data_IF_992698212295
#
_entry.id   IF_992698212295
#
_cell.length_a   1.000
_cell.length_b   1.000
_cell.length_c   1.000
_cell.angle_alpha   90.00
_cell.angle_beta   90.00
_cell.angle_gamma   90.00
#
_symmetry.space_group_name_H-M   'P 1'
#
loop_
_entity.id
_entity.type
_entity.pdbx_description
1 polymer ?
#
# COMPACT_ATOMS: atom_id res chain seq x y z
N UNK A 1 1.49 -7.65 -30.04
CA UNK A 1 1.61 -7.10 -29.07
C UNK A 1 1.09 -8.41 -28.12
N UNK A 2 2.26 -9.51 -27.87
CA UNK A 2 2.23 -10.80 -28.20
C UNK A 2 2.58 -11.45 -26.74
N UNK A 3 1.91 -12.39 -26.30
CA UNK A 3 2.59 -13.86 -25.40
C UNK A 3 3.33 -13.26 -24.16
N UNK A 4 4.46 -12.42 -23.87
CA UNK A 4 5.33 -12.37 -23.41
C UNK A 4 4.74 -12.18 -21.79
N UNK A 5 3.54 -11.29 -21.98
CA UNK A 5 2.85 -10.88 -20.64
C UNK A 5 2.03 -12.00 -19.97
N UNK A 6 1.16 -12.97 -20.75
CA UNK A 6 0.55 -13.90 -20.03
C UNK A 6 1.31 -15.09 -19.29
N UNK A 7 2.92 -15.15 -19.34
CA UNK A 7 3.82 -15.98 -18.77
C UNK A 7 4.46 -15.60 -17.44
N UNK A 8 4.87 -14.07 -17.53
CA UNK A 8 5.85 -13.97 -16.17
C UNK A 8 4.84 -12.96 -15.60
N UNK A 9 4.47 -13.00 -14.41
CA UNK A 9 3.55 -11.87 -13.88
C UNK A 9 4.51 -11.30 -12.72
N UNK A 10 6.01 -11.94 -12.36
CA UNK A 10 7.01 -11.06 -11.36
C UNK A 10 8.60 -11.38 -11.90
N UNK A 11 8.66 -10.21 -12.88
CA UNK A 11 9.75 -9.53 -13.23
C UNK A 11 10.93 -8.94 -11.85
N UNK A 12 12.33 -9.95 -11.54
CA UNK A 12 12.78 -10.01 -10.33
C UNK A 12 14.40 -9.41 -10.85
N UNK A 13 14.32 -9.58 -12.26
CA UNK A 13 16.23 -9.98 -12.96
C UNK A 13 16.08 -8.64 -13.69
N UNK A 14 17.33 -8.41 -13.91
CA UNK A 14 17.53 -7.42 -15.43
C UNK A 14 17.38 -8.01 -17.16
N UNK A 15 17.71 -8.98 -17.17
CA UNK A 15 17.49 -9.99 -18.08
C UNK A 15 16.00 -10.19 -18.44
N UNK A 16 14.89 -10.10 -17.63
CA UNK A 16 13.85 -10.13 -17.58
C UNK A 16 13.14 -8.91 -17.78
N UNK A 17 13.67 -8.04 -17.65
CA UNK A 17 13.52 -6.14 -17.66
C UNK A 17 13.77 -6.35 -19.14
N UNK A 18 15.02 -6.40 -19.65
CA UNK A 18 15.77 -5.62 -20.34
C UNK A 18 15.27 -5.80 -22.18
N UNK A 19 13.83 -7.01 -22.10
CA UNK A 19 13.11 -6.54 -23.62
C UNK A 19 12.18 -5.93 -23.11
N UNK A 20 11.96 -5.05 -22.32
CA UNK A 20 10.29 -4.71 -22.32
C UNK A 20 10.54 -3.11 -21.72
N UNK A 21 10.07 -2.00 -22.89
CA UNK A 21 9.92 -1.20 -22.69
C UNK A 21 8.79 -0.39 -21.76
N UNK A 22 8.24 0.48 -21.41
CA UNK A 22 7.28 1.30 -20.46
C UNK A 22 6.48 1.10 -21.50
N UNK A 23 6.34 1.70 -22.91
CA UNK A 23 5.13 0.91 -23.64
C UNK A 23 4.10 -0.05 -23.72
N UNK A 24 5.08 -1.03 -23.54
CA UNK A 24 4.48 -2.43 -23.24
C UNK A 24 3.72 -2.76 -22.47
N UNK A 25 3.92 -2.31 -20.94
CA UNK A 25 2.41 -1.67 -20.17
C UNK A 25 1.42 -1.33 -20.84
N UNK A 26 0.08 -2.11 -20.45
CA UNK A 26 -1.09 -1.31 -20.52
C UNK A 26 -1.53 0.36 -19.87
N UNK A 27 -2.02 0.69 -20.53
CA UNK A 27 -2.23 2.12 -20.09
C UNK A 27 -3.75 1.75 -18.45
N UNK A 28 -3.11 2.67 -17.77
CA UNK A 28 -4.28 2.91 -16.48
C UNK A 28 -4.92 4.13 -15.94
N UNK A 29 -6.25 4.52 -15.45
CA UNK A 29 -6.46 5.45 -14.70
C UNK A 29 -5.82 5.76 -13.61
N UNK A 30 -5.10 7.13 -13.36
CA UNK A 30 -3.65 7.31 -12.18
C UNK A 30 -5.59 8.17 -11.65
N UNK A 31 -5.11 7.39 -10.35
CA UNK A 31 -6.11 8.24 -9.08
C UNK A 31 -5.61 9.50 -8.60
N UNK A 32 -6.76 10.62 -8.60
CA UNK A 32 -6.11 11.90 -8.14
C UNK A 32 -6.68 12.46 -6.77
N UNK A 33 -6.86 11.36 -5.95
CA UNK A 33 -7.72 11.75 -4.41
C UNK A 33 -6.73 10.86 -3.51
N UNK A 34 -6.45 11.61 -2.43
CA UNK A 34 -5.85 11.28 -1.77
C UNK A 34 -6.52 11.05 -0.32
N UNK A 35 -6.22 9.84 0.60
CA UNK A 35 -6.96 9.31 2.35
C UNK A 35 -5.80 9.76 3.09
N UNK A 36 -6.00 10.38 4.24
CA UNK A 36 -5.47 10.69 5.50
C UNK A 36 -5.69 10.15 6.53
N UNK A 37 -5.37 10.17 7.93
CA UNK A 37 -5.84 9.84 9.03
C UNK A 37 -5.01 10.86 9.87
N UNK A 38 -6.21 11.57 10.44
CA UNK A 38 -5.50 12.82 11.34
C UNK A 38 -4.30 11.97 12.58
N UNK A 39 -3.89 12.93 12.99
CA UNK A 39 -3.06 12.41 14.08
C UNK A 39 -2.86 12.46 15.46
N UNK A 40 -4.34 12.27 15.90
CA UNK A 40 -5.52 12.38 16.92
C UNK A 40 -4.75 11.45 18.14
N UNK A 41 -4.34 10.44 17.99
CA UNK A 41 -3.52 9.40 19.02
C UNK A 41 -2.21 9.13 18.35
N UNK A 42 -1.58 9.75 17.15
CA UNK A 42 -0.34 9.33 17.14
C UNK A 42 0.83 9.73 18.42
N UNK A 43 1.55 8.43 18.70
CA UNK A 43 2.50 8.53 19.55
C UNK A 43 3.03 7.38 19.03
N UNK A 44 4.72 7.77 20.02
CA UNK A 44 5.57 6.09 19.58
C UNK A 44 5.62 5.26 20.73
N UNK A 45 4.83 4.06 20.67
CA UNK A 45 4.76 2.90 21.64
C UNK A 45 5.54 1.99 21.72
N UNK A 46 6.13 1.49 20.61
CA UNK A 46 7.24 0.49 20.73
C UNK A 46 8.16 0.93 19.50
N UNK A 47 9.00 0.68 19.03
CA UNK A 47 10.07 0.48 18.14
C UNK A 47 9.58 -0.91 17.18
N UNK A 48 9.17 -0.11 16.05
CA UNK A 48 8.75 -1.20 14.77
C UNK A 48 9.81 -0.75 13.95
N UNK A 49 10.88 -0.02 14.00
CA UNK A 49 11.76 0.46 12.32
C UNK A 49 13.17 1.26 13.28
N UNK A 50 14.13 1.61 13.07
CA UNK A 50 15.12 1.93 13.29
C UNK A 50 14.98 3.37 13.26
N UNK A 51 14.21 4.39 13.11
CA UNK A 51 13.70 5.74 12.89
C UNK A 51 12.94 6.20 14.94
N UNK A 52 12.41 4.77 15.30
CA UNK A 52 11.40 4.91 16.36
C UNK A 52 12.41 4.52 17.39
N UNK A 53 13.47 4.02 17.14
CA UNK A 53 14.82 3.89 18.53
C UNK A 53 15.26 4.60 19.19
N UNK A 54 14.74 4.69 20.61
CA UNK A 54 15.02 5.77 21.65
C UNK A 54 13.85 7.10 21.32
N UNK A 55 12.78 7.07 20.78
CA UNK A 55 11.80 7.86 20.45
C UNK A 55 10.51 7.54 21.15
N UNK A 56 10.41 6.53 22.04
CA UNK A 56 9.21 5.88 22.76
C UNK A 56 8.48 6.99 23.78
N UNK A 57 7.10 7.49 23.65
CA UNK A 57 6.30 8.59 24.45
C UNK A 57 7.13 10.54 23.66
N UNK A 58 8.11 10.38 22.77
CA UNK A 58 8.54 11.50 22.40
C UNK A 58 8.29 12.08 21.31
N UNK A 59 7.05 12.25 21.38
CA UNK A 59 5.91 12.56 20.10
C UNK A 59 5.64 14.25 20.94
N UNK A 60 5.83 15.42 19.96
CA UNK A 60 4.55 16.50 19.97
C UNK A 60 4.11 16.89 19.86
N UNK A 61 2.83 17.00 20.10
CA UNK A 61 1.37 15.93 19.57
C UNK A 61 0.80 17.48 18.95
N UNK A 62 1.55 18.57 19.33
CA UNK A 62 0.71 20.14 18.84
C UNK A 62 1.38 19.99 17.42
N UNK A 63 2.50 20.02 17.52
CA UNK A 63 3.69 19.75 16.34
C UNK A 63 3.38 19.16 15.08
N UNK A 64 2.97 17.63 15.33
CA UNK A 64 2.75 16.81 14.76
C UNK A 64 1.48 17.00 14.22
N UNK A 65 0.35 17.50 15.03
CA UNK A 65 -0.95 18.07 14.54
C UNK A 65 -0.63 19.08 13.08
N UNK A 66 0.27 20.29 13.63
CA UNK A 66 0.60 21.26 12.74
C UNK A 66 1.21 20.98 11.30
N UNK A 67 2.14 19.97 11.52
CA UNK A 67 2.49 19.32 10.17
C UNK A 67 1.82 18.71 9.14
N UNK A 68 1.18 17.44 10.17
CA UNK A 68 -0.31 17.18 9.47
C UNK A 68 -0.87 18.52 8.68
N UNK A 69 -1.22 19.38 9.34
CA UNK A 69 -2.33 20.18 8.34
C UNK A 69 -1.82 20.70 7.87
N UNK A 70 -0.87 21.16 7.15
CA UNK A 70 0.01 21.22 6.66
C UNK A 70 0.38 20.54 5.48
N UNK A 71 0.32 19.60 5.58
CA UNK A 71 0.27 18.56 4.64
C UNK A 71 -1.21 18.11 4.02
N UNK A 72 -1.94 18.63 4.47
CA UNK A 72 -2.93 18.14 4.26
C UNK A 72 -3.54 19.46 3.24
N UNK A 73 -2.85 20.87 3.77
CA UNK A 73 -3.52 22.18 2.52
C UNK A 73 -2.89 21.78 1.22
N UNK A 74 -1.15 21.66 1.41
CA UNK A 74 -0.31 21.19 0.44
C UNK A 74 -1.12 20.18 -0.39
N UNK A 75 -1.83 19.12 -0.02
CA UNK A 75 -2.54 18.22 -0.91
C UNK A 75 -3.86 19.17 -1.84
N UNK A 76 -4.51 19.70 -0.95
CA UNK A 76 -5.51 20.39 -1.35
C UNK A 76 -5.61 21.80 -2.46
N UNK A 77 -4.21 22.43 -1.99
CA UNK A 77 -3.87 23.62 -3.12
C UNK A 77 -3.35 23.28 -4.26
N UNK A 78 -3.03 22.23 -4.32
CA UNK A 78 -2.56 21.26 -5.54
C UNK A 78 -3.91 20.58 -6.12
N UNK A 79 -4.82 21.35 -5.73
CA UNK A 79 -6.40 20.09 -6.07
C UNK A 79 -6.61 19.07 -6.15
N UNK A 80 -5.63 18.44 -5.20
CA UNK A 80 -6.29 17.26 -4.94
C UNK A 80 -7.20 17.02 -3.75
N UNK A 81 -8.51 15.97 -4.11
CA UNK A 81 -9.76 15.81 -3.13
C UNK A 81 -8.96 14.96 -1.97
N UNK A 82 -8.90 15.50 -0.26
CA UNK A 82 -8.72 14.99 0.36
C UNK A 82 -10.04 14.25 1.40
N UNK A 83 -9.39 13.37 1.45
CA UNK A 83 -10.53 12.70 2.21
C UNK A 83 -9.68 12.10 3.80
N UNK A 84 -10.44 11.39 4.80
CA UNK A 84 -9.93 11.30 6.22
C UNK A 84 -10.40 10.03 6.37
N UNK A 85 -9.83 9.04 7.16
CA UNK A 85 -10.57 8.02 7.82
C UNK A 85 -10.15 8.39 9.32
N UNK A 86 -11.61 7.92 9.95
CA UNK A 86 -11.20 8.27 11.69
C UNK A 86 -10.59 7.65 12.53
N UNK A 87 -8.98 8.47 12.89
CA UNK A 87 -8.57 7.80 14.04
C UNK A 87 -8.85 6.67 15.22
N UNK A 88 -8.23 6.06 15.57
CA UNK A 88 -8.63 5.19 16.64
C UNK A 88 -7.31 5.39 17.65
N UNK A 89 -8.07 5.76 18.84
CA UNK A 89 -7.38 5.04 20.07
C UNK A 89 -6.76 3.41 19.80
N UNK A 90 -4.92 4.05 20.58
CA UNK A 90 -4.42 2.98 20.59
C UNK A 90 -4.33 2.13 19.00
N UNK A 91 -4.20 2.88 18.10
CA UNK A 91 -3.82 2.34 16.81
C UNK A 91 -2.81 3.68 15.92
N UNK A 92 -1.89 3.74 17.04
CA UNK A 92 -0.72 4.97 16.49
C UNK A 92 -0.24 5.37 15.62
N UNK A 93 0.25 4.18 14.48
CA UNK A 93 0.34 4.12 13.70
C UNK A 93 -0.83 4.28 12.22
N UNK A 94 -1.87 4.90 12.64
CA UNK A 94 -3.13 4.67 11.58
C UNK A 94 -3.03 6.08 10.79
N UNK A 95 -2.25 6.96 11.23
CA UNK A 95 -1.48 8.05 10.49
C UNK A 95 -0.54 7.44 9.23
N UNK A 96 -0.36 6.70 9.30
CA UNK A 96 0.54 6.39 8.04
C UNK A 96 -0.48 5.18 7.26
N UNK A 97 -1.44 6.47 5.97
CA UNK A 97 -2.56 5.71 5.44
C UNK A 97 -1.79 4.90 4.22
N UNK A 98 -0.78 5.14 4.12
CA UNK A 98 -0.14 4.14 3.02
C UNK A 98 -0.50 2.75 2.53
N UNK A 99 -0.36 2.57 4.26
CA UNK A 99 -0.07 0.96 4.41
C UNK A 99 -1.20 -0.21 4.81
N UNK A 100 -1.80 0.11 5.02
CA UNK A 100 -3.28 -0.54 5.20
C UNK A 100 -3.87 -1.30 3.76
N UNK A 101 -3.62 -0.42 2.82
CA UNK A 101 -4.63 -0.84 1.12
C UNK A 101 -3.27 -0.80 0.00
N UNK A 102 -3.43 -0.96 -1.02
CA UNK A 102 -3.51 -0.82 -1.76
C UNK A 102 -4.67 -0.16 -2.99
N UNK A 103 -4.84 1.24 -2.87
CA UNK A 103 -5.83 1.88 -4.32
C UNK A 103 -5.75 0.97 -5.57
N UNK A 104 -6.60 1.37 -6.42
CA UNK A 104 -6.42 1.42 -7.70
C UNK A 104 -7.67 1.26 -8.62
N UNK A 105 -8.09 1.92 -9.89
CA UNK A 105 -9.35 2.13 -10.57
C UNK A 105 -9.04 0.87 -11.56
N UNK A 106 -10.42 0.04 -11.55
CA UNK A 106 -10.14 -0.76 -12.61
C UNK A 106 -10.29 -0.16 -14.15
N UNK A 107 -10.67 -0.99 -15.00
CA UNK A 107 -10.88 -0.45 -16.59
C UNK A 107 -12.05 0.26 -16.86
N UNK A 108 -13.00 -0.06 -16.09
CA UNK A 108 -13.90 1.17 -16.55
C UNK A 108 -14.06 2.16 -15.22
N UNK A 109 -12.94 2.43 -14.51
CA UNK A 109 -12.84 4.06 -13.72
C UNK A 109 -13.34 3.43 -12.53
N UNK A 110 -13.84 2.13 -11.84
CA UNK A 110 -14.33 2.03 -10.37
C UNK A 110 -13.35 1.88 -9.54
N UNK A 111 -13.80 1.98 -8.33
CA UNK A 111 -12.68 2.39 -7.79
C UNK A 111 -12.53 0.93 -6.27
N UNK A 112 -11.75 0.23 -6.24
CA UNK A 112 -11.23 -0.90 -5.45
C UNK A 112 -9.99 -0.28 -4.50
N UNK A 113 -9.78 -1.50 -3.40
CA UNK A 113 -8.82 -1.37 -2.64
C UNK A 113 -8.29 -2.94 -2.29
N UNK A 114 -7.18 -3.13 -2.22
CA UNK A 114 -6.51 -4.49 -2.46
C UNK A 114 -5.96 -4.05 -0.46
N UNK A 115 -6.63 -4.80 0.41
CA UNK A 115 -6.20 -4.89 1.99
C UNK A 115 -5.13 -5.37 2.06
N UNK A 116 -3.85 -4.57 3.13
CA UNK A 116 -2.88 -5.06 3.58
C UNK A 116 -2.97 -6.24 4.61
N UNK A 117 -2.17 -7.04 4.75
CA UNK A 117 -2.01 -8.19 6.02
C UNK A 117 -0.34 -7.83 6.53
N UNK A 118 -0.60 -6.64 7.38
CA UNK A 118 0.42 -6.08 8.31
C UNK A 118 1.43 -7.44 9.39
N UNK A 119 2.53 -6.78 8.76
CA UNK A 119 3.48 -7.55 9.25
C UNK A 119 3.75 -7.85 11.21
N UNK A 120 3.30 -6.60 11.40
CA UNK A 120 3.41 -6.41 13.09
C UNK A 120 1.58 -6.62 13.22
N UNK A 121 1.38 -6.74 14.26
CA UNK A 121 0.28 -7.41 14.93
C UNK A 121 -0.34 -6.27 15.38
N UNK A 122 0.17 -5.05 16.05
CA UNK A 122 -0.24 -3.78 16.69
C UNK A 122 -1.02 -3.61 15.13
N UNK A 123 -0.45 -2.99 14.34
CA UNK A 123 -0.42 -2.44 12.50
C UNK A 123 -2.00 -3.10 12.37
N UNK A 124 -2.03 -4.75 12.18
CA UNK A 124 -3.29 -5.26 11.94
C UNK A 124 -4.47 -5.07 12.14
N UNK A 125 -4.24 -4.78 13.50
CA UNK A 125 -5.88 -3.86 14.05
C UNK A 125 -6.40 -2.31 13.23
N UNK A 126 -5.61 -1.76 12.60
CA UNK A 126 -5.73 -0.78 11.87
C UNK A 126 -6.54 -1.11 10.37
N UNK A 127 -6.47 -2.07 9.98
CA UNK A 127 -6.74 -2.39 8.72
C UNK A 127 -8.54 -3.01 8.70
N UNK A 128 -8.75 -3.15 9.52
CA UNK A 128 -10.46 -3.18 9.83
C UNK A 128 -11.13 -1.62 9.92
N UNK A 129 -10.56 -1.11 10.33
CA UNK A 129 -10.84 0.65 10.37
C UNK A 129 -10.83 1.03 8.58
N UNK A 130 -9.73 1.21 7.88
CA UNK A 130 -9.82 1.45 6.47
C UNK A 130 -10.42 0.61 6.00
N UNK A 131 -10.58 -0.78 6.08
CA UNK A 131 -11.80 -1.60 4.95
C UNK A 131 -12.91 -0.89 4.96
N UNK A 132 -13.77 -0.54 6.20
CA UNK A 132 -15.01 -0.25 6.97
C UNK A 132 -14.71 1.56 5.92
N UNK A 133 -13.84 1.91 6.05
CA UNK A 133 -14.17 3.71 5.44
C UNK A 133 -13.88 3.19 3.90
N UNK A 134 -13.59 2.15 3.25
CA UNK A 134 -13.68 2.06 1.96
C UNK A 134 -14.74 1.84 1.47
N UNK A 135 -15.69 0.05 2.13
CA UNK A 135 -16.75 0.13 1.92
C UNK A 135 -17.88 1.23 1.88
N UNK A 136 -18.00 1.95 3.23
CA UNK A 136 -19.07 3.12 2.99
C UNK A 136 -18.60 4.28 2.02
N UNK A 137 -17.70 3.87 1.13
CA UNK A 137 -17.05 5.07 0.90
C UNK A 137 -17.47 4.70 -0.92
N UNK A 138 -17.74 2.99 -1.28
CA UNK A 138 -18.51 2.49 -2.30
C UNK A 138 -17.38 1.97 -3.10
N UNK A 139 -16.35 1.83 -2.24
CA UNK A 139 -15.16 0.72 -3.21
C UNK A 139 -15.51 -0.49 -2.90
N UNK A 140 -14.64 -1.41 -4.29
CA UNK A 140 -14.49 -2.57 -4.12
C UNK A 140 -13.57 -3.10 -3.17
N UNK A 141 -13.76 -4.02 -1.97
CA UNK A 141 -12.73 -4.59 -1.44
C UNK A 141 -12.49 -5.61 -1.52
N UNK A 142 -11.06 -5.58 -1.98
CA UNK A 142 -10.38 -7.23 -2.36
C UNK A 142 -9.01 -7.54 -0.93
N UNK A 143 -9.24 -8.83 -1.12
CA UNK A 143 -8.05 -9.52 0.25
C UNK A 143 -7.26 -10.28 -0.64
N UNK A 144 -6.18 -10.72 -0.25
CA UNK A 144 -5.45 -11.54 -0.60
C UNK A 144 -6.05 -12.85 -0.68
N UNK A 145 -6.76 -13.42 0.19
CA UNK A 145 -7.71 -14.56 0.91
C UNK A 145 -8.55 -14.54 -0.80
N UNK A 146 -8.88 -13.81 -1.69
CA UNK A 146 -9.59 -13.89 -2.79
C UNK A 146 -8.92 -14.33 -4.24
N UNK A 147 -7.91 -14.48 -3.86
CA UNK A 147 -6.87 -15.03 -5.17
C UNK A 147 -7.17 -17.05 -5.08
N UNK A 148 -6.93 -17.21 -6.24
CA UNK A 148 -7.06 -18.39 -7.04
C UNK A 148 -6.68 -19.29 -6.27
N UNK A 149 -6.79 -20.18 -5.54
CA UNK A 149 -5.49 -21.70 -5.33
C UNK A 149 -5.53 -21.38 -3.81
N UNK A 150 -6.13 -19.84 -3.07
CA UNK A 150 -6.10 -19.84 -1.52
C UNK A 150 -7.35 -20.55 -1.13
N UNK A 151 -7.28 -21.62 -0.27
CA UNK A 151 -8.21 -22.30 0.68
C UNK A 151 -8.81 -21.49 1.86
N UNK A 152 -10.41 -21.34 2.08
CA UNK A 152 -10.99 -20.76 2.96
C UNK A 152 -10.38 -21.34 4.08
N UNK A 153 -9.96 -19.94 4.93
CA UNK A 153 -9.13 -20.13 5.77
C UNK A 153 -7.72 -20.16 5.86
N UNK A 154 -7.32 -20.17 5.28
CA UNK A 154 -5.53 -20.30 5.20
C UNK A 154 -5.07 -18.84 5.34
N UNK A 155 -4.02 -19.32 5.74
CA UNK A 155 -2.99 -18.04 6.42
C UNK A 155 -2.78 -17.45 4.94
N UNK A 156 -2.74 -16.03 5.01
CA UNK A 156 -2.09 -15.00 3.46
C UNK A 156 -0.42 -14.71 4.37
N UNK A 157 0.28 -14.88 2.99
CA UNK A 157 1.45 -13.72 3.13
C UNK A 157 1.60 -12.62 3.53
N UNK A 158 2.15 -11.69 4.08
CA UNK A 158 2.54 -10.01 4.89
C UNK A 158 2.77 -9.42 3.06
N UNK A 159 1.37 -8.29 3.58
CA UNK A 159 1.42 -7.23 2.50
C UNK A 159 1.28 -5.78 3.20
N UNK A 160 2.51 -4.68 2.94
CA UNK A 160 1.94 -3.66 4.00
C UNK A 160 1.70 -2.60 2.35
N UNK A 161 0.68 -3.25 1.37
CA UNK A 161 -0.48 -2.09 0.97
C UNK A 161 0.76 -1.15 0.29
N UNK A 162 0.38 0.32 0.01
CA UNK A 162 0.92 1.01 -1.14
C UNK A 162 2.20 1.31 -0.87
N UNK A 163 2.47 1.63 0.42
CA UNK A 163 3.92 1.09 1.20
C UNK A 163 4.96 0.26 0.78
N UNK A 164 4.41 -0.64 0.04
CA UNK A 164 5.33 -1.87 -0.20
C UNK A 164 4.68 -1.72 -2.37
N UNK A 165 4.12 -1.68 -2.63
CA UNK A 165 3.50 -1.87 -3.94
C UNK A 165 2.98 -0.28 -4.97
N UNK A 166 3.56 0.09 -5.41
CA UNK A 166 3.64 1.48 -6.04
C UNK A 166 3.31 1.28 -7.76
N UNK A 167 1.90 1.94 -7.87
CA UNK A 167 1.70 1.85 -9.06
C UNK A 167 2.78 2.42 -9.93
N UNK A 168 2.88 2.45 -11.11
CA UNK A 168 3.75 3.20 -12.17
C UNK A 168 2.66 3.87 -12.54
N UNK A 169 3.51 5.34 -13.09
CA UNK A 169 2.39 6.41 -13.67
C UNK A 169 1.84 5.92 -14.77
N UNK A 170 0.73 6.27 -15.08
CA UNK A 170 -0.40 5.76 -16.13
C UNK A 170 0.13 4.59 -16.78
N UNK A 171 0.78 3.49 -16.05
CA UNK A 171 0.73 2.19 -16.46
C UNK A 171 0.52 1.23 -15.42
N UNK A 172 0.09 -0.06 -15.99
CA UNK A 172 -0.68 -1.01 -15.43
C UNK A 172 0.40 -2.07 -15.25
N UNK A 173 1.23 -1.90 -13.97
CA UNK A 173 3.06 -2.43 -13.65
C UNK A 173 2.86 -1.84 -12.45
N UNK A 174 3.42 -2.51 -11.41
CA UNK A 174 3.29 -2.52 -9.81
C UNK A 174 4.88 -2.03 -10.12
N UNK A 175 5.41 -1.76 -8.86
CA UNK A 175 6.55 -2.16 -8.51
C UNK A 175 6.56 -2.75 -6.87
N UNK A 176 7.12 -3.53 -6.52
CA UNK A 176 6.77 -4.50 -5.16
C UNK A 176 7.90 -4.72 -4.23
N UNK A 177 8.35 -3.65 -3.69
CA UNK A 177 9.09 -3.88 -3.06
C UNK A 177 8.77 -5.32 -1.52
N UNK A 178 10.36 -6.05 -1.62
CA UNK A 178 10.13 -7.13 -0.58
C UNK A 178 11.26 -7.53 0.50
N UNK A 179 11.11 -7.91 1.40
CA UNK A 179 11.91 -8.44 2.36
C UNK A 179 11.83 -8.07 3.88
N UNK A 180 11.27 -6.53 3.90
CA UNK A 180 11.92 -5.88 5.13
C UNK A 180 10.10 -6.23 5.84
N UNK A 181 8.82 -6.06 5.44
CA UNK A 181 7.76 -5.60 5.78
C UNK A 181 6.86 -7.22 4.90
N UNK A 182 6.77 -7.09 3.58
CA UNK A 182 6.01 -7.44 2.52
C UNK A 182 6.97 -9.06 2.19
N UNK A 183 6.12 -9.69 1.89
CA UNK A 183 6.56 -10.93 1.81
C UNK A 183 6.55 -11.02 0.59
N UNK A 184 7.78 -12.01 -0.26
CA UNK A 184 7.20 -12.08 -1.75
C UNK A 184 6.35 -12.67 -2.21
N UNK A 185 5.99 -13.74 -1.67
CA UNK A 185 4.77 -14.42 -2.10
C UNK A 185 3.38 -13.95 -2.38
N UNK A 186 3.21 -13.10 -1.92
CA UNK A 186 2.11 -11.59 -1.78
C UNK A 186 1.97 -11.34 -2.99
N UNK A 187 3.52 -10.94 -3.76
CA UNK A 187 3.25 -10.33 -4.94
C UNK A 187 2.70 -11.33 -6.32
N UNK A 188 3.09 -12.88 -5.74
CA UNK A 188 1.91 -14.04 -6.81
C UNK A 188 0.67 -13.72 -6.79
N UNK A 189 -0.01 -13.58 -5.34
CA UNK A 189 -1.14 -13.51 -5.01
C UNK A 189 -1.96 -12.11 -5.84
N UNK A 190 -1.47 -11.37 -5.79
CA UNK A 190 -1.46 -9.83 -6.19
C UNK A 190 -1.66 -9.87 -7.64
N UNK A 191 0.13 -10.49 -8.38
CA UNK A 191 0.01 -9.91 -9.36
C UNK A 191 -1.55 -11.04 -10.54
N UNK A 192 -1.66 -12.43 -9.89
CA UNK A 192 -2.69 -12.83 -10.37
C UNK A 192 -3.99 -12.34 -10.16
N UNK A 193 -4.35 -11.67 -8.88
CA UNK A 193 -5.98 -11.18 -8.20
C UNK A 193 -6.31 -9.68 -8.97
N UNK A 194 -4.94 -8.69 -9.54
CA UNK A 194 -5.09 -7.80 -10.18
C UNK A 194 -5.09 -7.82 -11.98
N UNK A 195 -4.43 -9.29 -12.32
CA UNK A 195 -3.94 -9.06 -13.33
C UNK A 195 -2.92 -8.41 -14.23
N UNK A 196 -2.00 -8.06 -13.40
CA UNK A 196 -0.93 -6.95 -13.47
C UNK A 196 0.53 -7.68 -13.19
N UNK A 197 1.28 -7.14 -14.24
CA UNK A 197 2.91 -7.37 -14.02
C UNK A 197 3.32 -6.69 -12.77
N UNK A 198 4.64 -7.56 -11.92
CA UNK A 198 5.05 -7.19 -11.14
C UNK A 198 6.88 -6.88 -10.98
N UNK A 199 6.98 -5.36 -11.03
CA UNK A 199 8.37 -5.05 -11.17
C UNK A 199 9.38 -5.56 -9.73
N UNK A 200 10.07 -6.48 -9.26
CA UNK A 200 10.21 -6.70 -7.90
C UNK A 200 11.29 -6.07 -7.70
N UNK A 201 11.84 -5.59 -6.21
CA UNK A 201 12.72 -5.05 -5.57
C UNK A 201 12.60 -5.26 -4.19
N UNK A 202 13.98 -5.84 -4.22
CA UNK A 202 14.15 -6.05 -2.24
C UNK A 202 14.67 -5.00 -1.96
N UNK A 203 14.25 -4.79 -0.95
CA UNK A 203 15.19 -3.92 0.35
C UNK A 203 16.00 -4.80 0.68
N UNK A 204 17.19 -3.99 1.12
CA UNK A 204 18.50 -4.67 1.35
C UNK A 204 19.10 -3.59 2.59
N UNK A 205 18.25 -2.53 3.11
CA UNK A 205 18.90 -1.77 3.98
C UNK A 205 17.80 -1.54 4.84
N UNK A 206 17.98 -1.74 6.15
CA UNK A 206 16.79 -1.74 7.69
C UNK A 206 16.06 -0.41 7.76
N UNK A 207 16.70 0.40 7.19
CA UNK A 207 16.11 2.32 7.15
C UNK A 207 15.46 2.79 6.28
N UNK A 208 15.28 1.65 5.08
CA UNK A 208 14.35 1.63 4.35
C UNK A 208 13.46 1.01 3.73
N UNK A 209 13.18 0.08 4.54
CA UNK A 209 12.29 -1.16 4.89
C UNK A 209 10.74 -1.17 4.45
N UNK A 210 10.15 0.51 3.73
CA UNK A 210 9.23 0.43 2.75
C UNK A 210 10.07 0.93 1.63
N UNK A 211 8.90 0.61 0.29
CA UNK A 211 9.92 1.28 -1.05
C UNK A 211 9.70 2.31 -0.89
#
# INVERSE_FOLDING_TARGET
MGTLMHEQKLIGTVEQLAPLGVSDFPKRIDAGNILMCPPTYFTIKDSKNPFMDGQVGNVDVELASKQWQVLKQVFSDLGCEVKEVEPQADLEDMVFAANQVLPGLDENGKPFVLLGEMRHEARRKEVPWYRQWFLTNGYKVITLADADGVAEGATVPRFEGQGDAVWHPSRKVLWGGYGARTDFEAYELIASLLQVPILMLKLNDPRFYHL
#
